data_IF_373112558721
#
_entry.id   IF_373112558721
#
_cell.length_a   1.000
_cell.length_b   1.000
_cell.length_c   1.000
_cell.angle_alpha   90.00
_cell.angle_beta   90.00
_cell.angle_gamma   90.00
#
_symmetry.space_group_name_H-M   'P 1'
#
loop_
_entity.id
_entity.type
_entity.pdbx_description
1 polymer ?
#
# COMPACT_ATOMS: atom_id res chain seq x y z
N UNK A 1 -16.05 -18.93 8.63
CA UNK A 1 -15.13 -19.92 9.24
C UNK A 1 -14.12 -20.34 7.85
N UNK A 2 -14.89 -20.32 6.62
CA UNK A 2 -13.80 -20.68 5.33
C UNK A 2 -12.72 -19.70 5.08
N UNK A 3 -12.89 -18.36 5.20
CA UNK A 3 -12.34 -17.84 5.35
C UNK A 3 -11.18 -17.46 6.06
N UNK A 4 -11.22 -17.36 7.37
CA UNK A 4 -10.63 -17.37 8.85
C UNK A 4 -9.42 -18.54 8.40
N UNK A 5 -9.83 -19.20 8.13
CA UNK A 5 -8.91 -20.89 8.23
C UNK A 5 -8.36 -20.66 6.64
N UNK A 6 -8.96 -19.84 5.69
CA UNK A 6 -7.69 -19.70 4.88
C UNK A 6 -6.51 -18.66 5.12
N UNK A 7 -6.94 -17.59 5.37
CA UNK A 7 -5.97 -16.52 6.14
C UNK A 7 -4.57 -17.13 6.82
N UNK A 8 -5.30 -17.83 8.27
CA UNK A 8 -4.33 -18.38 9.09
C UNK A 8 -3.35 -19.07 7.88
N UNK A 9 -3.50 -19.72 7.36
CA UNK A 9 -2.94 -20.83 6.34
C UNK A 9 -1.94 -20.14 5.77
N UNK A 10 -2.54 -18.74 4.91
CA UNK A 10 -1.38 -18.10 4.08
C UNK A 10 -0.34 -17.24 4.70
N UNK A 11 -0.93 -16.93 6.35
CA UNK A 11 -0.02 -15.88 6.89
C UNK A 11 1.13 -17.02 7.63
N UNK A 12 0.86 -18.19 7.86
CA UNK A 12 1.55 -19.33 8.44
C UNK A 12 2.70 -19.75 6.93
N UNK A 13 2.27 -19.76 5.96
CA UNK A 13 3.24 -19.62 5.21
C UNK A 13 3.94 -18.98 4.64
N UNK A 14 3.58 -17.12 4.89
CA UNK A 14 4.02 -16.25 4.80
C UNK A 14 5.39 -16.15 4.95
N UNK A 15 5.62 -16.87 6.61
CA UNK A 15 6.46 -16.91 7.19
C UNK A 15 7.67 -17.73 7.17
N UNK A 16 7.52 -18.84 6.09
CA UNK A 16 8.13 -19.93 6.17
C UNK A 16 9.38 -19.67 5.01
N UNK A 17 10.81 -19.26 6.10
CA UNK A 17 12.13 -18.98 4.58
C UNK A 17 12.24 -19.93 4.20
N UNK A 18 11.75 -21.22 3.99
CA UNK A 18 12.50 -22.46 3.02
C UNK A 18 11.28 -22.33 1.84
N UNK A 19 10.01 -22.22 1.78
CA UNK A 19 9.24 -21.87 1.18
C UNK A 19 9.86 -20.07 -0.08
N UNK A 20 10.19 -19.47 1.13
CA UNK A 20 10.32 -18.00 0.10
C UNK A 20 11.68 -18.40 -0.44
N UNK A 21 12.50 -19.44 -0.51
CA UNK A 21 13.63 -19.15 -0.66
C UNK A 21 13.45 -19.85 -2.00
N UNK A 22 12.62 -21.18 -2.47
CA UNK A 22 12.10 -21.62 -3.63
C UNK A 22 11.40 -20.95 -4.11
N UNK A 23 10.47 -19.99 -4.03
CA UNK A 23 9.19 -19.02 -4.57
C UNK A 23 10.63 -17.94 -5.54
N UNK A 24 11.19 -17.26 -4.77
CA UNK A 24 12.20 -16.59 -5.40
C UNK A 24 13.34 -17.26 -6.44
N UNK A 25 13.58 -18.16 -5.75
CA UNK A 25 14.06 -18.76 -7.13
C UNK A 25 13.32 -19.37 -8.37
N UNK A 26 11.90 -19.27 -8.10
CA UNK A 26 11.54 -19.89 -9.42
C UNK A 26 10.42 -19.39 -9.86
N UNK A 27 9.65 -18.37 -8.94
CA UNK A 27 8.28 -18.26 -9.04
C UNK A 27 7.79 -16.37 -9.85
N UNK A 28 8.87 -15.66 -10.35
CA UNK A 28 8.88 -15.00 -11.29
C UNK A 28 9.19 -15.24 -12.93
N UNK A 29 10.49 -16.44 -13.38
CA UNK A 29 11.03 -16.14 -14.28
C UNK A 29 10.55 -16.83 -15.37
N UNK A 30 8.87 -16.75 -15.50
CA UNK A 30 8.39 -16.89 -16.94
C UNK A 30 6.92 -15.53 -16.61
N UNK A 31 7.34 -14.97 -17.51
CA UNK A 31 6.07 -14.03 -18.29
C UNK A 31 4.73 -14.43 -17.55
N UNK A 32 4.57 -15.57 -17.74
CA UNK A 32 3.28 -16.11 -17.75
C UNK A 32 3.05 -16.64 -15.74
N UNK A 33 4.14 -16.69 -14.78
CA UNK A 33 3.61 -16.85 -14.09
C UNK A 33 2.33 -16.11 -13.13
N UNK A 34 1.38 -16.55 -12.29
CA UNK A 34 0.61 -15.81 -11.60
C UNK A 34 0.89 -14.77 -10.65
N UNK A 35 2.42 -14.76 -10.41
CA UNK A 35 2.58 -13.77 -9.33
C UNK A 35 2.53 -12.17 -10.18
N UNK A 36 3.19 -12.86 -11.45
CA UNK A 36 3.46 -11.40 -12.50
C UNK A 36 1.62 -10.48 -12.48
N UNK A 37 0.92 -11.02 -12.44
CA UNK A 37 -0.58 -10.96 -12.67
C UNK A 37 -0.07 -9.54 -11.28
N UNK A 38 0.01 -9.90 -9.84
CA UNK A 38 -0.04 -9.10 -8.80
C UNK A 38 1.37 -7.62 -8.38
N UNK A 39 2.73 -8.59 -9.00
CA UNK A 39 3.64 -7.88 -8.39
C UNK A 39 4.47 -7.57 -10.05
N UNK A 40 4.67 -6.21 -10.11
CA UNK A 40 5.53 -5.77 -11.89
C UNK A 40 6.67 -6.69 -12.39
N UNK A 41 7.03 -7.36 -10.84
CA UNK A 41 8.91 -7.81 -11.18
C UNK A 41 9.49 -7.74 -9.53
N UNK A 42 11.09 -7.95 -10.62
CA UNK A 42 12.40 -8.01 -9.14
C UNK A 42 13.22 -6.97 -9.22
N UNK A 43 12.76 -5.77 -10.61
CA UNK A 43 13.74 -4.49 -10.50
C UNK A 43 12.79 -3.62 -11.09
N UNK A 44 13.73 -2.80 -10.89
CA UNK A 44 13.47 -1.00 -11.02
C UNK A 44 12.37 -0.87 -12.28
N UNK A 45 13.61 -1.71 -13.43
CA UNK A 45 13.05 -1.72 -14.86
C UNK A 45 11.27 -2.21 -15.26
N UNK A 46 11.75 -3.47 -14.51
CA UNK A 46 10.25 -4.18 -14.63
C UNK A 46 9.29 -3.23 -14.25
N UNK A 47 9.38 -2.82 -12.65
CA UNK A 47 8.32 -1.80 -12.37
C UNK A 47 7.62 -0.28 -12.91
N UNK A 48 8.82 0.26 -13.65
CA UNK A 48 8.76 1.26 -14.82
C UNK A 48 8.36 0.86 -15.74
N UNK A 49 7.95 -0.38 -16.32
CA UNK A 49 7.29 -1.17 -17.35
C UNK A 49 5.92 -0.95 -17.48
N UNK A 50 5.75 -1.93 -15.98
CA UNK A 50 4.43 -2.03 -15.17
C UNK A 50 3.60 -0.80 -15.58
N UNK A 51 4.41 0.42 -15.14
CA UNK A 51 3.95 1.38 -14.57
C UNK A 51 3.75 2.64 -15.86
N UNK A 52 4.60 2.60 -16.86
CA UNK A 52 4.66 3.05 -18.14
C UNK A 52 2.96 2.14 -18.89
N UNK A 53 2.66 0.82 -18.64
CA UNK A 53 1.60 0.62 -19.13
C UNK A 53 0.24 0.61 -18.41
N UNK A 54 -0.01 1.55 -17.10
CA UNK A 54 -0.73 2.08 -15.96
C UNK A 54 -1.07 3.47 -16.58
N UNK A 55 0.28 4.09 -16.57
CA UNK A 55 0.10 5.77 -16.88
C UNK A 55 -0.96 5.93 -18.53
N UNK A 56 -0.51 5.02 -19.59
CA UNK A 56 -0.97 4.76 -20.71
C UNK A 56 -2.52 4.83 -20.73
N UNK A 57 -3.04 4.10 -19.85
CA UNK A 57 -4.58 3.72 -19.60
C UNK A 57 -5.04 4.75 -18.96
N UNK A 58 -4.18 5.92 -18.29
CA UNK A 58 -5.10 7.04 -18.00
C UNK A 58 -5.32 7.06 -16.47
N UNK A 59 -4.33 6.15 -16.00
CA UNK A 59 -3.81 6.15 -14.22
C UNK A 59 -3.09 6.51 -14.15
N UNK A 60 -3.01 6.91 -12.50
CA UNK A 60 -1.52 7.29 -11.75
C UNK A 60 -1.27 6.12 -11.21
N UNK A 61 -0.11 6.24 -10.70
CA UNK A 61 1.02 4.84 -10.10
C UNK A 61 1.53 5.46 -8.54
N UNK A 62 1.93 4.34 -7.69
CA UNK A 62 3.14 4.47 -6.62
C UNK A 62 3.52 3.47 -6.78
N UNK A 63 4.86 3.16 -6.69
CA UNK A 63 5.69 2.11 -6.61
C UNK A 63 5.90 1.85 -5.29
N UNK A 64 6.27 0.25 -5.05
CA UNK A 64 6.28 0.22 -3.29
C UNK A 64 7.89 -1.36 -3.66
N UNK A 65 8.44 -0.68 -3.03
CA UNK A 65 10.06 -1.47 -3.17
C UNK A 65 9.37 -2.70 -1.81
N UNK A 66 9.37 -3.98 -2.19
CA UNK A 66 8.74 -5.07 -1.54
C UNK A 66 10.09 -4.89 -0.53
N UNK A 67 9.72 -4.91 0.46
CA UNK A 67 10.59 -4.94 1.51
C UNK A 67 9.63 -5.22 3.02
N UNK A 68 10.11 -5.84 4.37
CA UNK A 68 9.75 -5.52 5.50
C UNK A 68 10.72 -6.10 6.54
N UNK A 69 10.59 -5.34 7.63
CA UNK A 69 10.96 -5.89 9.10
C UNK A 69 12.61 -6.03 8.80
N UNK A 70 13.64 -4.93 8.58
CA UNK A 70 15.03 -5.21 8.39
C UNK A 70 15.91 -5.96 9.99
N UNK A 71 16.90 -6.56 9.40
CA UNK A 71 17.38 -7.15 11.21
C UNK A 71 18.79 -6.28 11.84
N UNK A 72 19.03 -5.49 10.77
CA UNK A 72 20.19 -4.26 11.10
C UNK A 72 20.34 -2.67 10.63
N UNK A 73 20.85 -1.90 11.00
CA UNK A 73 21.18 -0.76 10.58
C UNK A 73 21.64 -0.83 9.44
N UNK A 74 22.37 -1.88 9.02
CA UNK A 74 22.78 -1.91 7.29
C UNK A 74 22.38 -2.24 6.65
N UNK A 75 21.38 -3.09 7.31
CA UNK A 75 20.14 -3.12 6.33
C UNK A 75 18.82 -2.41 5.67
N UNK A 76 18.88 -1.74 6.75
CA UNK A 76 17.99 -0.49 7.02
C UNK A 76 18.64 0.96 5.87
N UNK A 77 20.04 0.76 6.07
CA UNK A 77 20.87 1.85 5.49
C UNK A 77 21.31 1.07 3.40
N UNK A 78 20.85 0.18 3.69
CA UNK A 78 20.63 -0.65 2.25
C UNK A 78 19.36 -0.37 1.71
N UNK A 79 18.09 -0.84 2.53
CA UNK A 79 16.91 -0.07 1.56
C UNK A 79 16.95 1.11 1.26
N UNK A 80 17.41 2.46 2.56
CA UNK A 80 17.05 3.64 1.73
C UNK A 80 18.23 3.83 0.97
N UNK A 81 18.85 3.28 0.15
CA UNK A 81 20.15 3.57 -1.11
C UNK A 81 19.33 2.92 -2.05
N UNK A 82 18.40 1.84 -1.87
CA UNK A 82 17.58 1.27 -3.05
C UNK A 82 16.55 2.11 -3.22
N UNK A 83 15.45 2.96 -2.23
CA UNK A 83 14.86 4.02 -2.30
C UNK A 83 15.53 4.82 -3.08
N UNK A 84 16.56 5.66 -3.03
CA UNK A 84 17.02 6.96 -3.72
C UNK A 84 17.21 5.92 -5.03
N UNK A 85 17.69 5.08 -5.08
CA UNK A 85 18.01 4.72 -6.86
C UNK A 85 17.17 4.13 -7.42
N UNK A 86 15.97 3.58 -6.82
CA UNK A 86 14.57 3.53 -7.74
C UNK A 86 13.70 5.15 -8.08
N UNK A 87 13.99 5.61 -7.25
CA UNK A 87 13.52 7.11 -7.09
C UNK A 87 14.72 8.31 -8.50
N UNK A 88 15.64 7.88 -8.20
CA UNK A 88 16.37 8.41 -9.75
C UNK A 88 16.29 7.41 -10.78
N UNK A 89 16.00 6.42 -10.64
CA UNK A 89 15.44 5.34 -12.05
C UNK A 89 14.14 6.10 -12.71
N UNK A 90 13.09 6.57 -11.65
CA UNK A 90 11.74 7.46 -12.19
C UNK A 90 12.08 8.29 -12.58
N UNK A 91 12.83 9.02 -12.34
CA UNK A 91 13.05 10.43 -12.93
C UNK A 91 14.01 9.93 -14.19
N UNK A 92 14.72 9.08 -14.76
CA UNK A 92 15.27 9.01 -15.67
C UNK A 92 13.98 8.53 -16.66
N UNK A 93 13.03 7.69 -15.95
CA UNK A 93 12.14 7.01 -16.77
C UNK A 93 10.86 8.39 -17.56
N UNK A 94 10.94 9.52 -16.80
CA UNK A 94 10.10 10.28 -17.04
C UNK A 94 8.40 10.12 -16.44
N UNK A 95 8.41 9.02 -15.30
CA UNK A 95 6.79 8.65 -15.41
C UNK A 95 6.71 9.42 -13.55
N UNK A 96 5.40 9.27 -13.34
CA UNK A 96 4.45 9.42 -12.02
C UNK A 96 5.48 9.27 -10.99
N UNK A 97 5.78 10.26 -9.83
CA UNK A 97 6.92 10.73 -8.82
C UNK A 97 6.20 10.19 -7.58
N UNK A 98 5.74 8.93 -7.17
CA UNK A 98 4.85 8.40 -5.81
C UNK A 98 5.47 7.39 -5.45
N UNK A 99 5.95 7.29 -4.37
CA UNK A 99 6.44 6.10 -3.61
C UNK A 99 5.86 5.40 -2.34
N UNK A 100 5.61 4.24 -1.73
CA UNK A 100 4.80 3.75 -0.91
C UNK A 100 6.18 2.94 -0.25
N UNK A 101 6.13 3.57 1.31
CA UNK A 101 7.67 2.46 2.11
C UNK A 101 6.68 2.14 3.49
N UNK A 102 7.63 1.80 4.24
CA UNK A 102 7.01 0.96 5.49
C UNK A 102 8.49 1.59 6.45
N UNK A 103 7.77 1.97 7.85
CA UNK A 103 9.32 2.31 8.15
C UNK A 103 9.86 1.04 9.29
N UNK A 104 9.46 -0.28 9.23
CA UNK A 104 10.34 -1.45 9.52
C UNK A 104 11.35 -1.75 8.75
N UNK A 105 11.20 -1.30 6.76
CA UNK A 105 12.16 -1.55 6.21
C UNK A 105 13.53 -0.44 6.34
N UNK A 106 13.14 0.55 7.12
CA UNK A 106 14.11 1.45 7.35
C UNK A 106 14.62 1.87 8.89
N UNK A 107 14.34 0.86 9.39
CA UNK A 107 14.97 0.60 10.56
C UNK A 107 13.76 0.47 12.03
N UNK A 108 12.88 0.54 12.10
CA UNK A 108 11.90 1.05 12.92
C UNK A 108 12.17 -0.09 14.13
N UNK A 109 12.45 -1.49 13.57
CA UNK A 109 12.54 -2.41 14.72
C UNK A 109 14.04 -2.56 15.24
N UNK A 110 14.93 -2.28 14.37
CA UNK A 110 16.36 -2.57 14.95
C UNK A 110 16.48 -0.76 16.00
N UNK A 111 16.21 -0.01 15.37
CA UNK A 111 16.55 1.96 15.80
C UNK A 111 15.86 2.55 15.84
N UNK A 112 14.64 3.17 16.77
CA UNK A 112 13.78 4.43 16.35
C UNK A 112 14.38 5.87 15.73
N UNK A 113 15.94 5.88 16.13
CA UNK A 113 16.38 7.12 15.74
C UNK A 113 17.36 7.44 14.19
N UNK A 114 17.72 5.60 14.25
CA UNK A 114 18.11 4.75 12.29
C UNK A 114 16.78 4.95 11.76
N UNK A 115 15.68 4.78 11.99
CA UNK A 115 14.28 4.94 11.06
C UNK A 115 14.15 6.09 10.75
N UNK A 116 14.43 7.38 11.28
CA UNK A 116 13.90 8.23 11.44
C UNK A 116 14.85 9.33 10.27
N UNK A 117 16.25 8.74 10.40
CA UNK A 117 17.00 9.74 9.75
C UNK A 117 16.96 8.71 8.57
N UNK A 118 16.78 7.86 7.75
CA UNK A 118 16.49 6.96 6.96
C UNK A 118 15.39 7.70 6.48
N UNK A 119 14.47 7.99 6.69
CA UNK A 119 13.29 8.51 6.51
C UNK A 119 13.18 10.00 5.87
N UNK A 120 14.53 10.79 6.76
CA UNK A 120 14.66 12.15 6.51
C UNK A 120 15.56 12.16 4.99
N UNK A 121 16.25 10.96 4.63
CA UNK A 121 17.57 11.00 3.77
C UNK A 121 16.55 10.78 2.47
N UNK A 122 15.52 10.22 2.82
CA UNK A 122 14.68 9.77 1.34
C UNK A 122 13.67 11.13 0.96
N UNK A 123 13.20 11.64 2.21
CA UNK A 123 11.94 12.71 2.08
C UNK A 123 13.12 14.28 1.21
N UNK A 124 14.42 13.95 1.66
CA UNK A 124 15.26 15.02 1.23
C UNK A 124 15.03 14.93 -0.10
N UNK A 125 15.81 13.60 -0.94
CA UNK A 125 15.99 13.29 -2.15
C UNK A 125 14.70 13.36 -2.63
N UNK A 126 13.61 12.81 -2.07
CA UNK A 126 12.06 13.02 -2.88
C UNK A 126 12.00 14.38 -3.00
N UNK A 127 11.86 15.50 -2.25
CA UNK A 127 11.91 16.36 -2.42
C UNK A 127 12.18 17.43 -3.50
N UNK A 128 13.57 17.07 -3.71
CA UNK A 128 14.22 17.36 -4.96
C UNK A 128 14.05 17.10 -6.32
N UNK A 129 12.73 16.55 -6.53
CA UNK A 129 12.18 15.89 -7.61
C UNK A 129 11.07 15.86 -7.36
N UNK A 130 9.85 16.36 -6.78
CA UNK A 130 8.83 16.60 -6.89
C UNK A 130 8.05 15.21 -6.39
N UNK A 131 8.59 14.21 -5.46
CA UNK A 131 7.90 12.92 -5.47
C UNK A 131 6.99 12.89 -4.32
N UNK A 132 6.13 12.43 -4.18
CA UNK A 132 5.19 12.14 -3.08
C UNK A 132 5.59 10.55 -2.57
N UNK A 133 5.63 11.32 -0.82
CA UNK A 133 5.86 9.85 -0.49
C UNK A 133 5.08 9.26 0.93
N UNK A 134 4.33 7.96 0.14
CA UNK A 134 3.28 7.50 1.43
C UNK A 134 4.25 6.83 2.07
N UNK A 135 3.80 7.21 3.70
CA UNK A 135 4.51 5.90 4.57
C UNK A 135 3.41 5.01 5.20
N UNK A 136 3.50 3.87 4.65
CA UNK A 136 2.13 2.47 4.90
C UNK A 136 2.26 2.55 6.32
N UNK A 137 0.90 2.38 6.84
CA UNK A 137 0.86 1.63 8.21
C UNK A 137 0.67 0.37 7.77
N UNK A 138 1.39 -0.24 9.27
CA UNK A 138 2.06 -1.71 9.52
C UNK A 138 1.40 -1.64 10.34
N UNK A 139 1.26 -3.55 10.93
CA UNK A 139 0.33 -3.66 12.14
C UNK A 139 0.11 -2.80 13.43
N UNK A 140 -1.12 -3.14 14.28
CA UNK A 140 -1.28 -2.31 15.65
C UNK A 140 -0.14 -1.86 16.59
N UNK A 141 0.71 -2.54 16.74
CA UNK A 141 2.27 -2.06 17.37
C UNK A 141 3.09 -0.99 16.92
N UNK A 142 2.87 -0.78 15.45
CA UNK A 142 3.43 0.52 14.66
C UNK A 142 2.96 1.58 14.43
N UNK A 143 1.66 1.32 14.77
CA UNK A 143 0.42 2.21 14.25
C UNK A 143 0.73 3.95 15.17
N UNK A 144 1.30 3.82 16.70
CA UNK A 144 1.56 5.50 16.93
C UNK A 144 2.63 5.86 17.03
N UNK A 145 3.97 4.97 16.82
CA UNK A 145 5.07 5.41 16.51
C UNK A 145 5.26 6.08 15.03
N UNK A 146 4.42 5.51 14.21
CA UNK A 146 4.44 5.54 12.85
C UNK A 146 3.76 7.50 12.97
N UNK A 147 2.45 7.11 13.13
CA UNK A 147 1.77 8.79 13.22
C UNK A 147 3.22 9.65 13.73
N UNK A 148 3.38 9.39 15.14
CA UNK A 148 4.33 9.83 15.78
C UNK A 148 5.89 10.50 14.83
N UNK A 149 6.33 9.34 14.04
CA UNK A 149 7.44 10.09 13.35
C UNK A 149 6.80 10.78 12.53
N UNK A 150 5.90 10.41 11.38
CA UNK A 150 4.94 11.37 10.36
C UNK A 150 5.20 12.64 11.04
N UNK A 151 4.51 13.10 12.51
CA UNK A 151 4.20 14.03 12.62
C UNK A 151 5.73 15.17 12.91
N UNK A 152 6.54 14.31 13.65
CA UNK A 152 8.07 14.90 13.51
C UNK A 152 8.66 15.14 12.52
N UNK A 153 8.57 14.55 11.33
CA UNK A 153 8.30 14.95 9.91
C UNK A 153 7.26 16.63 9.56
N UNK A 154 6.61 16.02 9.57
CA UNK A 154 5.64 17.69 9.29
C UNK A 154 6.08 18.58 10.56
N UNK A 155 6.19 18.88 11.71
CA UNK A 155 6.86 19.31 12.36
C UNK A 155 8.55 19.83 11.50
N UNK A 156 9.09 19.62 11.19
CA UNK A 156 10.18 19.74 10.29
C UNK A 156 9.93 20.57 9.46
N UNK A 157 8.80 20.74 8.79
CA UNK A 157 8.54 21.19 7.32
C UNK A 157 8.21 20.36 6.21
N UNK A 158 7.99 18.96 6.07
CA UNK A 158 8.37 18.11 5.74
C UNK A 158 6.54 18.24 4.91
N UNK A 159 6.00 18.10 3.90
CA UNK A 159 4.83 18.35 3.15
C UNK A 159 4.61 17.56 2.03
N UNK A 160 5.94 17.15 1.33
CA UNK A 160 5.78 15.88 0.04
C UNK A 160 5.72 14.45 0.67
N UNK A 161 5.06 14.27 2.25
CA UNK A 161 4.48 12.82 3.00
C UNK A 161 3.28 12.81 3.30
N UNK A 162 3.00 11.78 3.44
CA UNK A 162 1.41 10.94 3.86
C UNK A 162 1.47 9.76 4.28
N UNK A 163 0.43 9.92 5.58
CA UNK A 163 0.11 8.64 6.00
C UNK A 163 -1.06 7.82 5.72
N UNK A 164 -1.04 6.44 6.04
CA UNK A 164 -2.36 5.83 6.05
C UNK A 164 -2.80 5.43 7.03
N UNK A 165 -4.32 5.25 7.55
CA UNK A 165 -5.18 5.23 8.65
C UNK A 165 -6.01 3.98 8.02
N UNK A 166 -6.38 2.98 9.34
CA UNK A 166 -6.87 1.69 8.87
C UNK A 166 -8.48 1.42 9.55
N UNK A 167 -8.96 1.66 8.59
CA UNK A 167 -10.25 1.36 9.06
C UNK A 167 -10.87 0.35 10.33
N UNK A 168 -9.98 -1.08 10.30
CA UNK A 168 -10.21 -2.28 11.42
C UNK A 168 -10.00 -1.58 12.53
N UNK A 169 -9.58 -0.47 12.74
CA UNK A 169 -8.99 0.24 14.22
C UNK A 169 -9.99 1.11 14.77
N UNK A 170 -10.13 0.93 16.06
CA UNK A 170 -11.41 1.88 16.60
C UNK A 170 -10.98 3.27 16.92
N UNK A 171 -9.28 3.00 16.86
CA UNK A 171 -8.61 4.49 17.24
C UNK A 171 -8.12 5.72 15.43
N UNK A 172 -9.01 4.83 14.49
CA UNK A 172 -8.69 5.71 13.60
C UNK A 172 -9.07 6.43 13.10
N UNK A 173 -10.94 6.74 13.43
CA UNK A 173 -11.40 8.08 13.94
C UNK A 173 -10.98 8.98 14.23
N UNK A 174 -10.22 9.02 15.74
CA UNK A 174 -9.54 10.21 16.24
C UNK A 174 -8.34 10.28 15.68
N UNK A 175 -7.38 9.16 14.97
CA UNK A 175 -6.55 9.40 14.24
C UNK A 175 -6.47 10.47 12.95
N UNK A 176 -7.84 10.10 12.58
CA UNK A 176 -8.22 10.68 11.10
C UNK A 176 -8.46 12.20 11.25
N UNK A 177 -9.20 12.76 12.68
CA UNK A 177 -9.21 14.07 12.68
C UNK A 177 -8.20 14.91 13.08
N UNK A 178 -7.42 14.03 13.77
CA UNK A 178 -5.96 14.43 14.04
C UNK A 178 -4.95 14.71 12.35
N UNK A 179 -5.40 14.02 11.91
CA UNK A 179 -4.30 14.24 10.61
C UNK A 179 -5.15 15.21 9.56
N UNK A 180 -6.25 15.38 9.54
CA UNK A 180 -7.17 16.71 8.84
C UNK A 180 -6.98 17.59 9.46
N UNK A 181 -6.98 17.88 10.92
CA UNK A 181 -6.23 18.93 11.28
C UNK A 181 -5.17 19.47 11.06
N UNK A 182 -4.35 19.03 10.74
CA UNK A 182 -2.83 19.12 10.25
C UNK A 182 -2.44 19.40 8.82
N UNK A 183 -3.49 19.13 7.97
CA UNK A 183 -3.74 19.31 6.75
C UNK A 183 -3.16 18.11 5.85
N UNK A 184 -2.57 17.05 6.42
CA UNK A 184 -1.92 15.85 6.00
C UNK A 184 -2.60 15.16 5.01
N UNK A 185 -2.36 14.65 3.76
CA UNK A 185 -2.64 13.96 2.96
C UNK A 185 -3.07 12.54 3.73
N UNK A 186 -4.03 11.57 3.37
CA UNK A 186 -4.35 10.62 4.32
C UNK A 186 -4.98 9.81 3.05
N UNK A 187 -4.37 7.96 2.94
CA UNK A 187 -4.43 6.87 2.16
C UNK A 187 -5.75 6.38 3.46
N UNK A 188 -6.87 6.07 2.98
CA UNK A 188 -7.74 5.03 4.03
C UNK A 188 -7.80 3.71 3.51
N UNK A 189 -7.52 2.79 4.32
CA UNK A 189 -7.28 1.31 3.92
C UNK A 189 -8.98 0.33 4.74
N UNK A 190 -8.94 -1.13 4.68
CA UNK A 190 -9.63 -1.61 5.83
C UNK A 190 -8.02 -1.89 6.73
N UNK A 191 -7.20 -2.40 6.54
CA UNK A 191 -6.15 -2.82 7.40
C UNK A 191 -5.99 -4.32 6.90
N UNK A 192 -4.77 -4.65 6.59
CA UNK A 192 -4.51 -5.94 6.17
C UNK A 192 -3.71 -7.14 6.91
N UNK A 193 -3.43 -6.13 8.22
CA UNK A 193 -2.82 -7.64 9.27
C UNK A 193 -4.11 -8.48 9.97
N UNK A 194 -3.39 -9.36 10.68
CA UNK A 194 -4.55 -9.99 11.93
C UNK A 194 -4.46 -9.72 13.14
N UNK A 195 -5.10 -8.68 13.47
CA UNK A 195 -5.34 -8.00 15.01
C UNK A 195 -6.18 -8.48 16.18
N UNK A 196 -5.95 -8.52 17.16
CA UNK A 196 -5.86 -8.90 18.45
C UNK A 196 -7.69 -8.38 18.56
N UNK A 197 -8.98 -8.81 18.91
CA UNK A 197 -9.94 -8.13 19.20
C UNK A 197 -9.97 -6.59 20.25
N UNK A 198 -9.13 -6.98 21.02
CA UNK A 198 -8.77 -5.45 21.76
C UNK A 198 -8.71 -4.25 20.98
N UNK A 199 -7.86 -4.67 20.07
CA UNK A 199 -7.63 -3.06 19.34
C UNK A 199 -7.91 -3.19 17.90
N UNK A 200 -8.77 -3.89 17.21
CA UNK A 200 -9.34 -4.34 16.20
C UNK A 200 -10.87 -4.41 16.00
N UNK A 201 -11.86 -4.28 15.49
CA UNK A 201 -13.43 -4.80 15.10
C UNK A 201 -12.82 -6.34 13.89
N UNK A 202 -13.14 -7.10 14.50
CA UNK A 202 -13.78 -8.52 14.37
C UNK A 202 -14.87 -8.98 12.90
N UNK A 203 -15.73 -7.91 13.47
CA UNK A 203 -16.90 -8.29 12.51
C UNK A 203 -16.81 -7.18 11.24
N UNK A 204 -16.50 -8.08 10.01
CA UNK A 204 -16.61 -7.23 8.91
C UNK A 204 -17.89 -6.17 8.46
N UNK A 205 -19.01 -6.01 9.11
CA UNK A 205 -19.97 -5.00 8.52
C UNK A 205 -19.39 -3.46 9.56
N UNK A 206 -18.88 -4.00 10.57
CA UNK A 206 -18.14 -3.23 11.91
C UNK A 206 -17.43 -2.51 11.00
N UNK A 207 -16.10 -3.09 10.59
CA UNK A 207 -14.81 -2.72 9.70
C UNK A 207 -15.50 -1.56 8.23
N UNK A 208 -16.50 -2.28 7.56
CA UNK A 208 -16.77 -1.38 6.83
C UNK A 208 -17.59 -0.25 6.69
N UNK A 209 -18.38 -0.26 7.92
CA UNK A 209 -19.36 1.27 8.82
C UNK A 209 -17.88 2.37 8.55
N UNK A 210 -17.29 1.64 9.55
CA UNK A 210 -16.38 2.09 9.93
C UNK A 210 -15.26 3.14 8.63
N UNK A 211 -15.01 2.18 8.09
CA UNK A 211 -14.30 2.61 7.05
C UNK A 211 -15.37 3.72 5.85
N UNK A 212 -17.17 3.59 5.60
CA UNK A 212 -17.46 4.43 5.22
C UNK A 212 -17.64 5.61 5.78
N UNK A 213 -17.71 5.75 7.52
CA UNK A 213 -17.65 6.66 8.35
C UNK A 213 -16.31 7.60 8.32
N UNK A 214 -15.11 7.06 7.81
CA UNK A 214 -13.99 7.92 8.25
C UNK A 214 -14.06 8.49 7.01
N UNK A 215 -14.41 7.58 5.04
CA UNK A 215 -13.85 8.36 4.26
C UNK A 215 -14.65 9.34 4.07
N UNK A 216 -16.20 9.27 4.40
CA UNK A 216 -16.78 10.61 4.49
C UNK A 216 -16.40 11.80 5.18
N UNK A 217 -15.86 11.62 6.61
CA UNK A 217 -15.07 12.42 7.54
C UNK A 217 -13.68 13.18 6.25
N UNK A 218 -13.34 11.97 5.68
CA UNK A 218 -11.64 12.68 4.74
C UNK A 218 -12.15 13.26 3.77
N UNK A 219 -13.65 12.67 2.91
CA UNK A 219 -13.78 14.03 1.75
C UNK A 219 -14.14 14.92 2.15
N UNK A 220 -14.80 15.27 3.29
CA UNK A 220 -15.38 16.51 3.58
C UNK A 220 -14.60 17.81 4.09
N UNK A 221 -13.35 17.13 4.95
CA UNK A 221 -12.56 17.84 5.69
C UNK A 221 -11.15 17.77 5.16
N UNK A 222 -10.68 16.96 4.83
CA UNK A 222 -9.63 15.85 4.63
C UNK A 222 -8.33 16.87 3.28
N UNK A 223 -7.44 16.97 3.25
CA UNK A 223 -6.33 17.01 2.56
C UNK A 223 -6.26 16.05 1.37
N UNK A 224 -6.81 15.92 -0.27
CA UNK A 224 -6.93 15.16 -0.84
C UNK A 224 -6.61 13.49 -0.54
N UNK A 225 -7.91 13.22 0.05
CA UNK A 225 -8.14 11.60 0.40
C UNK A 225 -7.55 10.68 -0.87
N UNK A 226 -6.92 9.69 -0.15
CA UNK A 226 -6.65 8.52 -1.30
C UNK A 226 -7.73 7.49 -0.40
N UNK A 227 -8.65 7.05 -1.16
CA UNK A 227 -9.95 6.05 -1.25
C UNK A 227 -9.32 4.58 -1.62
N UNK A 228 -8.24 3.73 -0.57
CA UNK A 228 -7.93 2.75 -1.12
C UNK A 228 -9.00 1.11 -0.79
N UNK A 229 -9.66 0.69 -2.12
CA UNK A 229 -10.48 -0.15 -1.69
C UNK A 229 -10.81 -0.72 -3.36
N UNK A 230 -10.79 -2.34 -3.22
CA UNK A 230 -11.44 -2.82 -4.48
C UNK A 230 -13.20 -3.12 -3.94
N UNK A 231 -13.62 -2.77 -2.92
CA UNK A 231 -15.06 -3.03 -2.50
C UNK A 231 -16.26 -2.23 -3.69
N UNK A 232 -16.88 -2.53 -3.97
CA UNK A 232 -17.60 -2.16 -5.06
C UNK A 232 -18.91 -0.87 -3.93
N UNK A 233 -19.03 -1.65 -2.94
CA UNK A 233 -20.37 -0.99 -2.00
C UNK A 233 -19.83 -0.08 -1.47
N UNK A 234 -18.15 0.18 -0.92
CA UNK A 234 -17.60 1.04 -0.43
C UNK A 234 -17.50 2.58 -1.36
N UNK A 235 -17.12 2.19 -2.97
CA UNK A 235 -16.93 3.07 -3.97
C UNK A 235 -17.85 3.74 -3.66
N UNK A 236 -19.46 2.67 -4.44
CA UNK A 236 -20.48 3.51 -4.48
C UNK A 236 -20.99 4.52 -3.09
N UNK A 237 -20.35 4.00 -1.82
CA UNK A 237 -20.52 4.97 -0.84
C UNK A 237 -20.18 5.93 -1.20
N UNK A 238 -18.68 5.99 -0.72
CA UNK A 238 -18.03 6.79 -0.97
C UNK A 238 -18.65 8.38 -2.44
N UNK A 239 -18.86 7.59 -3.45
CA UNK A 239 -19.50 8.24 -4.85
C UNK A 239 -20.61 9.29 -4.36
N UNK A 240 -21.86 8.63 -4.11
CA UNK A 240 -22.49 8.99 -2.94
C UNK A 240 -22.63 10.36 -2.20
N UNK A 241 -21.76 10.56 -1.32
CA UNK A 241 -20.97 11.04 -0.45
C UNK A 241 -21.03 12.40 -1.41
N UNK A 242 -19.87 12.57 -2.31
CA UNK A 242 -19.32 13.24 -2.84
C UNK A 242 -19.88 13.38 -3.65
N UNK A 243 -21.02 13.36 -4.34
CA UNK A 243 -22.00 14.01 -5.44
C UNK A 243 -22.97 14.59 -4.19
N UNK A 244 -23.49 14.23 -3.35
CA UNK A 244 -24.39 14.87 -2.68
C UNK A 244 -24.23 15.94 -1.83
N UNK A 245 -22.66 16.06 -1.97
CA UNK A 245 -21.84 17.40 -0.97
C UNK A 245 -21.06 18.05 -2.30
N UNK A 246 -21.15 17.76 -3.17
CA UNK A 246 -20.87 19.10 -4.44
C UNK A 246 -19.22 18.68 -4.54
N UNK A 247 -18.59 17.49 -4.05
CA UNK A 247 -16.95 17.14 -3.82
C UNK A 247 -16.94 16.82 -5.30
N UNK A 248 -15.78 17.36 -6.01
CA UNK A 248 -15.73 17.09 -7.46
C UNK A 248 -14.25 16.16 -6.93
N UNK A 249 -14.56 14.99 -8.34
CA UNK A 249 -13.75 13.90 -8.55
C UNK A 249 -11.92 14.38 -8.42
N UNK A 250 -11.77 15.77 -8.62
CA UNK A 250 -10.07 16.21 -8.53
C UNK A 250 -10.17 16.05 -7.15
N UNK A 251 -10.68 16.35 -6.31
CA UNK A 251 -10.60 16.54 -4.57
C UNK A 251 -10.05 15.40 -3.43
N UNK A 252 -10.32 14.42 -4.51
CA UNK A 252 -9.74 12.94 -3.76
C UNK A 252 -9.43 11.86 -5.44
N UNK A 253 -8.91 10.76 -4.90
CA UNK A 253 -8.36 9.39 -5.82
C UNK A 253 -8.74 8.64 -4.95
N UNK A 254 -8.94 7.50 -5.89
CA UNK A 254 -9.40 6.08 -5.65
C UNK A 254 -7.91 5.27 -5.72
N UNK A 255 -7.83 3.94 -4.90
CA UNK A 255 -6.75 3.52 -5.06
C UNK A 255 -6.99 2.07 -5.08
N UNK A 256 -5.91 1.38 -6.08
CA UNK A 256 -6.38 -0.04 -6.69
C UNK A 256 -4.90 -0.78 -6.36
N UNK A 257 -4.69 -1.62 -5.92
CA UNK A 257 -3.63 -2.93 -5.87
C UNK A 257 -3.43 -3.07 -7.41
N UNK A 258 -2.05 -3.48 -7.98
CA UNK A 258 -1.92 -3.89 -9.36
C UNK A 258 -2.48 -5.59 -9.54
N UNK A 259 -3.10 -5.61 -10.40
CA UNK A 259 -3.56 -6.99 -11.08
C UNK A 259 -4.84 -7.30 -10.64
N UNK A 260 -5.67 -6.29 -9.54
CA UNK A 260 -6.77 -6.55 -8.96
C UNK A 260 -7.69 -5.45 -9.63
N UNK A 261 -9.16 -6.42 -10.14
CA UNK A 261 -10.34 -5.62 -10.29
C UNK A 261 -9.92 -4.55 -11.64
N UNK A 262 -9.39 -4.52 -13.11
CA UNK A 262 -8.68 -4.10 -14.11
C UNK A 262 -9.84 -3.40 -14.42
N UNK A 263 -11.09 -4.30 -14.22
CA UNK A 263 -12.87 -3.78 -15.17
C UNK A 263 -12.75 -2.06 -14.10
N UNK A 264 -12.70 -2.37 -12.77
CA UNK A 264 -13.26 -1.31 -11.89
C UNK A 264 -12.07 -0.30 -12.09
N UNK A 265 -11.14 -0.26 -12.36
CA UNK A 265 -10.01 0.44 -12.91
C UNK A 265 -10.21 1.56 -13.92
N UNK A 266 -10.44 0.76 -14.90
CA UNK A 266 -10.73 1.31 -15.79
C UNK A 266 -12.24 2.27 -16.12
N UNK A 267 -13.32 1.76 -15.27
CA UNK A 267 -14.73 2.28 -15.07
C UNK A 267 -14.49 3.33 -14.43
N UNK A 268 -13.89 3.89 -13.38
CA UNK A 268 -13.92 4.71 -12.55
C UNK A 268 -13.06 5.74 -13.06
N UNK A 269 -11.91 5.48 -13.90
CA UNK A 269 -11.09 6.46 -14.82
C UNK A 269 -12.18 7.08 -15.72
N UNK A 270 -12.60 6.07 -16.39
CA UNK A 270 -13.62 6.30 -17.96
C UNK A 270 -14.20 7.74 -17.64
N UNK A 271 -15.29 7.20 -16.00
CA UNK A 271 -16.11 8.14 -15.21
C UNK A 271 -15.82 9.47 -14.37
N UNK A 272 -14.44 9.67 -14.90
CA UNK A 272 -13.22 10.70 -14.62
C UNK A 272 -12.62 10.91 -13.32
N UNK A 273 -13.12 9.59 -12.80
CA UNK A 273 -12.30 9.93 -11.39
C UNK A 273 -10.79 9.56 -11.62
N UNK A 274 -9.88 10.11 -10.45
CA UNK A 274 -8.36 9.78 -10.23
C UNK A 274 -8.21 8.17 -10.10
N UNK A 275 -7.65 7.66 -10.91
CA UNK A 275 -7.44 6.53 -10.13
C UNK A 275 -5.85 6.49 -9.84
N UNK A 276 -5.35 5.98 -8.48
CA UNK A 276 -3.66 5.41 -8.50
C UNK A 276 -3.79 3.81 -8.84
N UNK A 277 -2.37 3.48 -9.30
CA UNK A 277 -2.72 1.69 -9.06
C UNK A 277 -1.05 1.63 -8.14
N UNK A 278 -1.29 0.73 -7.35
CA UNK A 278 -0.61 0.67 -6.10
C UNK A 278 0.49 -0.55 -7.16
N UNK A 279 1.86 -0.56 -6.94
CA UNK A 279 2.46 -1.37 -7.88
C UNK A 279 3.29 -1.82 -7.13
N UNK A 280 3.31 -2.98 -7.04
CA UNK A 280 4.73 -3.23 -6.22
C UNK A 280 5.97 -4.17 -7.12
N UNK A 281 7.07 -4.06 -6.52
CA UNK A 281 7.80 -5.10 -6.73
C UNK A 281 9.17 -5.49 -5.97
N UNK A 282 10.13 -6.26 -6.76
CA UNK A 282 11.13 -6.58 -5.95
C UNK A 282 11.42 -8.33 -5.50
N UNK A 283 12.84 -8.02 -4.81
CA UNK A 283 13.15 -9.53 -4.40
C UNK A 283 12.32 -10.01 -3.38
N UNK A 284 11.80 -9.50 -2.64
CA UNK A 284 11.04 -9.81 -1.52
C UNK A 284 9.30 -9.68 -1.70
N UNK A 285 9.36 -10.33 -2.48
CA UNK A 285 7.75 -10.46 -3.40
C UNK A 285 7.03 -11.90 -2.57
N UNK A 286 7.10 -12.46 -2.16
CA UNK A 286 7.02 -13.77 -1.63
C UNK A 286 5.45 -13.61 -0.76
N UNK A 287 5.85 -13.25 0.79
CA UNK A 287 5.24 -12.89 1.64
C UNK A 287 4.09 -11.85 0.82
N UNK A 288 4.23 -10.69 0.54
CA UNK A 288 3.09 -9.69 -0.46
C UNK A 288 2.03 -11.15 -0.98
N UNK A 289 2.54 -11.90 -2.00
CA UNK A 289 1.89 -12.24 -2.91
C UNK A 289 1.07 -13.38 -2.39
N UNK A 290 1.62 -14.09 -0.95
CA UNK A 290 0.68 -14.98 -0.40
C UNK A 290 -0.24 -13.92 0.19
N UNK A 291 -0.30 -13.29 0.72
CA UNK A 291 -1.36 -12.08 2.06
C UNK A 291 -2.40 -12.09 0.86
N UNK A 292 -1.91 -11.44 -0.73
CA UNK A 292 -3.22 -11.62 -1.86
C UNK A 292 -3.70 -13.01 -2.24
N UNK A 293 -3.03 -14.00 -2.17
CA UNK A 293 -3.87 -15.14 -2.22
C UNK A 293 -5.01 -15.88 -1.23
N UNK A 294 -4.44 -15.48 0.37
CA UNK A 294 -5.37 -15.30 1.19
C UNK A 294 -6.66 -14.45 1.07
N UNK A 295 -6.61 -13.43 0.32
CA UNK A 295 -7.49 -12.45 0.77
C UNK A 295 -8.99 -12.62 -0.26
N UNK A 296 -9.00 -13.62 -0.98
CA UNK A 296 -9.69 -14.26 -2.29
C UNK A 296 -9.97 -15.65 -2.03
N UNK A 297 -10.32 -16.81 -2.01
CA UNK A 297 -10.71 -18.22 -1.27
C UNK A 297 -10.59 -18.45 -3.11
N UNK A 298 -11.12 -18.19 -4.08
CA UNK A 298 -11.31 -18.53 -5.59
C UNK A 298 -9.91 -18.29 -5.78
N UNK A 299 -8.92 -18.01 -5.40
CA UNK A 299 -7.53 -17.71 -5.75
C UNK A 299 -7.01 -19.07 -5.82
N UNK A 300 -7.31 -19.61 -4.42
CA UNK A 300 -6.44 -20.70 -4.11
C UNK A 300 -6.56 -21.71 -4.48
N UNK A 301 -7.75 -22.39 -5.22
CA UNK A 301 -8.12 -23.06 -5.95
C UNK A 301 -7.57 -23.28 -7.12
N UNK A 302 -7.05 -21.92 -7.81
CA UNK A 302 -6.34 -21.76 -9.70
C UNK A 302 -5.01 -22.01 -9.43
N UNK A 303 -4.58 -21.36 -7.97
CA UNK A 303 -3.28 -21.49 -7.80
C UNK A 303 -2.47 -22.71 -7.33
N UNK A 304 -3.33 -23.91 -7.19
CA UNK A 304 -3.30 -25.22 -6.85
C UNK A 304 -3.09 -25.76 -8.16
N UNK A 305 -3.79 -25.00 -8.88
CA UNK A 305 -3.78 -25.90 -10.66
C UNK A 305 -2.58 -25.48 -11.62
N UNK A 306 -2.39 -24.38 -11.26
CA UNK A 306 -0.93 -24.02 -11.87
C UNK A 306 0.31 -23.99 -11.43
N UNK A 307 0.50 -24.33 -9.71
CA UNK A 307 1.53 -25.36 -9.53
C UNK A 307 1.33 -27.00 -10.25
N UNK A 308 0.66 -27.50 -9.85
CA UNK A 308 0.63 -28.60 -10.23
C UNK A 308 0.46 -28.81 -11.67
N UNK A 309 0.25 -27.44 -12.85
CA UNK A 309 0.88 -27.85 -14.18
C UNK A 309 2.04 -27.26 -14.48
N UNK A 310 3.08 -26.54 -13.50
CA UNK A 310 4.38 -26.66 -13.56
C UNK A 310 5.28 -27.53 -12.97
N UNK A 311 4.77 -28.98 -13.13
CA UNK A 311 5.58 -30.23 -13.17
C UNK A 311 5.71 -30.37 -14.35
#
# INVERSE_FOLDING_TARGET
MIQALSKTFFDALAGSGRLKRLASTYGLRSEQSFARRFIAGETAEEAIGAARSVERAGMTVTLDLLGESVASSAEADTATREYQAVMDAIVAAGIGRNISLKLTQLGLTVDRATSVDNLRRILDAAAKHDFFVRIDMENSPFTQVTLDIFETMWQQGYRNVGVVLQSCLPRSDGDTRRMNELGARVRLVKGAYREPRSVAYQDKAQVDEAFVRIARVLLSEGNYPAIATHDPSMIAAVRAHASQQGITPERFEFQMLYGIRRDLQAQLTAEGFRVRVYVPFGREWFPYFLRRLGERPANVGFVIRGILRER
#
